data_IF_229400475353
#
_entry.id   IF_229400475353
#
_cell.length_a   1.000
_cell.length_b   1.000
_cell.length_c   1.000
_cell.angle_alpha   90.00
_cell.angle_beta   90.00
_cell.angle_gamma   90.00
#
_symmetry.space_group_name_H-M   'P 1'
#
loop_
_entity.id
_entity.type
_entity.pdbx_description
1 polymer ?
#
# COMPACT_ATOMS: atom_id res chain seq x y z
N UNK A 1 2.94 -3.24 7.91
CA UNK A 1 2.63 -2.90 7.18
C UNK A 1 3.06 -3.88 6.08
N UNK A 2 3.88 -5.17 6.01
CA UNK A 2 4.46 -6.19 5.01
C UNK A 2 3.04 -6.98 4.69
N UNK A 3 2.09 -7.60 5.59
CA UNK A 3 0.52 -7.91 5.20
C UNK A 3 0.14 -7.18 4.51
N UNK A 4 -0.23 -5.90 4.62
CA UNK A 4 -1.35 -5.46 3.77
C UNK A 4 -0.76 -5.03 2.48
N UNK A 5 0.51 -5.03 2.30
CA UNK A 5 1.54 -5.73 0.91
C UNK A 5 1.47 -6.56 0.10
N UNK A 6 1.51 -7.88 1.21
CA UNK A 6 1.65 -9.10 0.87
C UNK A 6 0.30 -9.35 0.04
N UNK A 7 -0.77 -9.14 1.01
CA UNK A 7 -2.37 -9.23 0.51
C UNK A 7 -2.65 -9.00 -1.02
N UNK A 8 -1.78 -7.56 -1.00
CA UNK A 8 -2.49 -6.83 -2.40
C UNK A 8 -1.53 -7.54 -3.38
N UNK A 9 -0.50 -8.10 -3.30
CA UNK A 9 -0.07 -9.06 -4.22
C UNK A 9 -0.37 -9.93 -4.33
N UNK A 10 -1.38 -10.75 -3.46
CA UNK A 10 -1.45 -12.33 -3.05
C UNK A 10 -3.11 -11.71 -4.13
N UNK A 11 -3.54 -10.84 -4.20
CA UNK A 11 -4.95 -10.89 -5.10
C UNK A 11 -4.59 -10.49 -6.79
N UNK A 12 -3.10 -10.10 -6.73
CA UNK A 12 -2.52 -9.90 -7.79
C UNK A 12 -2.44 -11.53 -8.51
N UNK A 13 -1.60 -12.04 -8.19
CA UNK A 13 -1.15 -13.49 -8.15
C UNK A 13 -2.06 -14.64 -8.31
N UNK A 14 -2.98 -14.25 -7.58
CA UNK A 14 -4.58 -14.99 -7.61
C UNK A 14 -5.60 -15.00 -8.93
N UNK A 15 -4.90 -13.36 -9.52
CA UNK A 15 -6.23 -12.83 -10.40
C UNK A 15 -7.23 -12.79 -9.51
N UNK A 16 -7.43 -12.29 -8.16
CA UNK A 16 -9.04 -12.20 -7.77
C UNK A 16 -8.97 -10.35 -7.92
N UNK A 17 -9.63 -9.86 -9.04
CA UNK A 17 -9.97 -8.55 -8.89
C UNK A 17 -10.23 -8.12 -7.88
N UNK A 18 -11.63 -8.76 -7.77
CA UNK A 18 -12.78 -8.51 -6.57
C UNK A 18 -12.25 -8.40 -5.46
N UNK A 19 -11.27 -8.85 -4.79
CA UNK A 19 -10.78 -8.84 -3.24
C UNK A 19 -9.87 -7.85 -3.62
N UNK A 20 -9.40 -7.73 -4.67
CA UNK A 20 -8.41 -5.84 -5.05
C UNK A 20 -9.25 -5.32 -4.82
N UNK A 21 -10.14 -4.76 -5.47
CA UNK A 21 -10.85 -3.28 -5.34
C UNK A 21 -11.22 -3.10 -4.26
N UNK A 22 -11.82 -4.21 -3.48
CA UNK A 22 -12.43 -4.25 -1.96
C UNK A 22 -11.47 -4.31 -1.28
N UNK A 23 -10.47 -4.65 -0.95
CA UNK A 23 -9.68 -4.14 -0.29
C UNK A 23 -8.97 -2.70 -0.61
N UNK A 24 -8.55 -2.82 -1.52
CA UNK A 24 -7.92 -1.12 -2.14
C UNK A 24 -9.06 -0.18 -1.36
N UNK A 25 -10.50 -0.17 -1.99
CA UNK A 25 -10.98 0.69 -1.35
C UNK A 25 -11.63 0.79 0.07
N UNK A 26 -11.45 -0.35 1.01
CA UNK A 26 -11.23 -0.68 2.37
C UNK A 26 -10.06 -0.01 2.39
N UNK A 27 -8.96 0.31 2.36
CA UNK A 27 -7.95 1.03 2.65
C UNK A 27 -8.24 2.45 2.17
N UNK A 28 -8.58 2.90 0.83
CA UNK A 28 -9.38 4.16 0.81
C UNK A 28 -10.11 4.90 1.99
N UNK A 29 -11.07 3.97 2.28
CA UNK A 29 -11.97 4.38 3.15
C UNK A 29 -11.94 4.55 4.73
N UNK A 30 -10.80 3.78 5.22
CA UNK A 30 -10.41 3.46 6.68
C UNK A 30 -8.84 4.47 6.96
N UNK A 31 -7.94 4.47 5.71
CA UNK A 31 -7.08 4.83 5.88
C UNK A 31 -6.36 6.52 5.24
N UNK A 32 -7.17 6.26 4.01
CA UNK A 32 -6.53 7.64 3.00
C UNK A 32 -7.34 8.17 2.89
N UNK A 33 -8.72 8.45 3.63
CA UNK A 33 -9.56 9.14 4.00
C UNK A 33 -8.94 10.45 5.20
N UNK A 34 -8.41 10.08 6.25
CA UNK A 34 -8.31 10.61 7.03
C UNK A 34 -6.24 11.78 6.43
N UNK A 35 -6.14 11.48 4.96
CA UNK A 35 -4.54 12.18 4.92
C UNK A 35 -5.27 13.21 4.62
N UNK A 36 -4.10 14.31 4.62
CA UNK A 36 -4.17 15.66 3.45
C UNK A 36 -4.76 15.47 2.36
N UNK A 37 -4.90 16.35 1.67
CA UNK A 37 -5.36 16.31 0.32
C UNK A 37 -3.96 16.44 -0.28
N UNK A 38 -3.08 16.61 0.71
CA UNK A 38 -1.66 16.85 -0.67
C UNK A 38 -1.35 15.35 -0.76
N UNK A 39 -1.72 14.57 -0.12
CA UNK A 39 -1.26 13.06 -0.50
C UNK A 39 -2.22 12.13 -1.39
N UNK A 40 -3.21 13.00 -1.26
CA UNK A 40 -4.18 12.15 -2.46
C UNK A 40 -3.46 12.03 -4.28
N UNK A 41 -2.72 12.87 -4.54
CA UNK A 41 -2.03 12.79 -5.76
C UNK A 41 -1.13 11.31 -5.44
N UNK A 42 -0.68 11.04 -4.41
CA UNK A 42 0.72 9.86 -4.73
C UNK A 42 -0.29 8.79 -4.16
N UNK A 43 -1.46 9.00 -3.10
CA UNK A 43 -2.54 7.37 -3.24
C UNK A 43 -3.10 7.23 -4.93
N UNK A 44 -3.60 8.04 -5.48
CA UNK A 44 -3.72 7.81 -6.99
C UNK A 44 -3.16 7.28 -8.21
N UNK A 45 -1.77 7.73 -7.93
CA UNK A 45 -0.30 7.24 -8.78
C UNK A 45 -0.10 5.49 -7.99
N UNK A 46 -0.41 5.50 -6.77
CA UNK A 46 0.11 4.07 -6.62
C UNK A 46 -1.44 2.90 -6.52
N UNK A 47 -2.81 3.81 -6.75
CA UNK A 47 -3.37 3.10 -7.06
C UNK A 47 -3.38 2.16 -8.66
N UNK A 48 -2.83 3.51 -9.77
CA UNK A 48 -2.80 3.39 -10.75
C UNK A 48 -1.73 2.44 -10.93
N UNK A 49 -0.55 2.23 -10.46
CA UNK A 49 0.24 1.79 -10.51
C UNK A 49 0.00 0.62 -9.85
N UNK A 50 -0.89 -0.24 -8.84
CA UNK A 50 -1.18 -1.38 -8.63
C UNK A 50 -2.15 -1.82 -9.76
N UNK A 51 -2.94 -0.78 -10.22
CA UNK A 51 -4.25 -1.79 -11.14
C UNK A 51 -3.40 -2.04 -12.43
N UNK A 52 -2.23 -1.17 -12.60
CA UNK A 52 -1.56 -1.68 -14.12
C UNK A 52 -0.82 -3.17 -13.80
N UNK A 53 -0.02 -3.27 -12.27
CA UNK A 53 1.04 -4.63 -12.30
C UNK A 53 0.05 -5.31 -12.26
N UNK A 54 -1.29 -5.29 -11.84
CA UNK A 54 -2.02 -6.70 -12.36
C UNK A 54 -2.67 -6.77 -13.78
N UNK A 55 -2.75 -6.02 -14.36
CA UNK A 55 -2.90 -6.09 -16.19
C UNK A 55 -1.85 -6.86 -16.55
N UNK A 56 -0.78 -6.16 -16.51
CA UNK A 56 0.74 -6.57 -16.44
C UNK A 56 0.64 -8.44 -16.44
N UNK A 57 0.36 -8.77 -15.01
CA UNK A 57 0.50 -9.88 -14.99
C UNK A 57 -0.71 -10.83 -14.87
N UNK A 58 -1.97 -10.13 -15.92
CA UNK A 58 -3.17 -11.13 -16.56
C UNK A 58 -2.05 -11.14 -18.09
N UNK A 59 -1.47 -10.73 -18.39
CA UNK A 59 -1.17 -10.47 -19.77
C UNK A 59 0.18 -10.78 -19.64
N UNK A 60 0.95 -11.26 -19.05
CA UNK A 60 1.99 -12.10 -18.77
C UNK A 60 1.72 -13.21 -18.88
N UNK A 61 1.03 -13.84 -18.15
CA UNK A 61 0.14 -15.34 -17.95
C UNK A 61 -0.87 -15.55 -18.64
N UNK A 62 -0.80 -15.42 -20.01
CA UNK A 62 -2.00 -15.40 -20.96
C UNK A 62 -3.29 -15.36 -20.54
N UNK A 63 -3.38 -14.60 -19.24
CA UNK A 63 -4.80 -14.68 -18.60
C UNK A 63 -5.82 -13.31 -19.25
N UNK A 64 -5.95 -13.23 -20.43
CA UNK A 64 -6.41 -11.94 -20.84
C UNK A 64 -8.08 -11.62 -20.53
N UNK A 65 -8.98 -12.96 -20.26
CA UNK A 65 -10.14 -12.57 -20.05
C UNK A 65 -9.80 -12.26 -18.55
N UNK A 66 -9.39 -12.19 -17.83
CA UNK A 66 -8.71 -10.82 -16.78
C UNK A 66 -8.92 -10.16 -16.87
N UNK A 67 -8.03 -9.52 -17.82
CA UNK A 67 -7.41 -8.28 -18.00
C UNK A 67 -8.76 -7.51 -19.08
N UNK A 68 -10.07 -8.66 -19.60
CA UNK A 68 -11.06 -8.02 -20.22
C UNK A 68 -12.16 -7.71 -18.67
N UNK A 69 -12.00 -8.84 -18.04
CA UNK A 69 -12.47 -8.40 -16.60
C UNK A 69 -12.49 -6.99 -16.34
N UNK A 70 -11.17 -6.80 -15.82
CA UNK A 70 -10.77 -5.49 -15.28
C UNK A 70 -11.22 -4.36 -16.04
N UNK A 71 -11.52 -4.03 -17.58
CA UNK A 71 -11.72 -3.10 -18.36
C UNK A 71 -13.51 -3.27 -18.43
N UNK A 72 -13.96 -4.47 -17.94
CA UNK A 72 -15.32 -4.18 -17.95
C UNK A 72 -15.76 -3.61 -16.78
N UNK A 73 -15.39 -3.51 -15.71
CA UNK A 73 -15.71 -3.42 -14.30
C UNK A 73 -15.25 -1.73 -14.05
N UNK A 74 -14.09 -1.56 -14.46
CA UNK A 74 -13.47 -0.34 -14.80
C UNK A 74 -13.08 0.31 -15.24
N UNK A 75 -13.76 0.11 -16.64
CA UNK A 75 -13.64 1.39 -17.74
C UNK A 75 -14.65 2.47 -17.32
N UNK A 76 -15.99 2.25 -16.73
CA UNK A 76 -16.60 3.72 -16.15
C UNK A 76 -15.58 4.85 -15.71
N UNK A 77 -14.75 4.47 -14.64
CA UNK A 77 -14.10 5.38 -13.88
C UNK A 77 -12.60 5.66 -14.86
N UNK A 78 -12.36 5.11 -15.38
CA UNK A 78 -10.90 5.09 -16.41
C UNK A 78 -11.19 5.45 -17.03
N UNK A 79 -12.21 5.51 -18.05
CA UNK A 79 -12.42 5.86 -19.42
C UNK A 79 -11.83 7.17 -19.13
N UNK A 80 -12.24 8.62 -17.99
CA UNK A 80 -11.98 9.79 -18.13
C UNK A 80 -10.30 10.45 -17.75
N UNK A 81 -9.91 9.11 -17.60
CA UNK A 81 -8.10 9.48 -17.10
C UNK A 81 -7.44 9.14 -18.18
N UNK A 82 -6.67 10.05 -18.71
CA UNK A 82 -5.67 10.34 -20.27
C UNK A 82 -5.00 9.33 -20.10
N UNK A 83 -4.55 9.04 -19.10
CA UNK A 83 -3.45 7.96 -18.52
C UNK A 83 -3.66 6.44 -18.64
N UNK A 84 -4.55 6.10 -18.88
CA UNK A 84 -5.45 5.17 -18.83
C UNK A 84 -5.77 4.57 -20.71
N UNK A 85 -5.74 5.66 -21.44
CA UNK A 85 -6.23 5.82 -23.06
C UNK A 85 -5.56 4.91 -23.80
N UNK A 86 -4.09 4.39 -23.70
CA UNK A 86 -3.45 3.90 -24.06
C UNK A 86 -3.54 2.40 -23.95
N UNK A 87 -3.94 1.84 -22.55
CA UNK A 87 -4.01 0.46 -21.67
C UNK A 87 -5.19 0.29 -21.86
N UNK A 88 -6.06 0.44 -22.17
CA UNK A 88 -7.29 -0.32 -22.94
C UNK A 88 -7.06 -0.97 -24.16
N UNK A 89 -5.69 -0.57 -25.09
CA UNK A 89 -5.43 -1.44 -25.91
C UNK A 89 -4.40 -2.65 -25.78
N UNK A 90 -4.12 -2.92 -24.30
CA UNK A 90 -3.23 -3.86 -24.02
C UNK A 90 -3.05 -5.45 -24.27
N UNK A 91 -4.73 -5.44 -23.66
CA UNK A 91 -5.51 -7.12 -23.94
C UNK A 91 -5.25 -7.44 -25.61
N UNK A 92 -5.27 -6.76 -26.38
CA UNK A 92 -4.98 -6.94 -28.27
C UNK A 92 -3.77 -6.95 -28.37
N UNK A 93 -3.06 -6.38 -27.69
CA UNK A 93 -1.18 -6.14 -28.36
C UNK A 93 -0.61 -7.97 -28.81
N UNK A 94 -0.47 -7.75 -29.63
CA UNK A 94 0.33 -9.81 -29.70
C UNK A 94 1.87 -9.87 -29.23
N UNK A 95 2.58 -8.66 -28.94
CA UNK A 95 3.70 -8.66 -27.91
C UNK A 95 4.08 -7.30 -27.19
N UNK A 96 2.74 -7.02 -25.79
CA UNK A 96 2.87 -5.76 -25.23
C UNK A 96 4.24 -5.72 -24.30
N UNK A 97 5.24 -6.75 -24.07
CA UNK A 97 6.44 -6.92 -23.45
C UNK A 97 7.30 -6.00 -24.78
N UNK A 98 7.08 -5.18 -25.89
CA UNK A 98 8.09 -5.09 -27.03
C UNK A 98 7.48 -4.01 -27.58
N UNK A 99 6.37 -3.23 -26.83
CA UNK A 99 6.23 -1.87 -27.12
C UNK A 99 6.22 -0.83 -26.30
N UNK A 100 7.24 0.22 -26.74
CA UNK A 100 8.07 0.77 -26.34
C UNK A 100 7.16 1.64 -24.87
N UNK A 101 5.63 1.79 -25.06
CA UNK A 101 4.39 2.52 -24.13
C UNK A 101 5.06 1.52 -22.82
N UNK A 102 4.81 0.15 -23.14
CA UNK A 102 4.60 -1.13 -21.85
C UNK A 102 5.67 -1.20 -21.51
N UNK A 103 7.16 -1.48 -22.58
CA UNK A 103 7.78 -2.99 -22.00
C UNK A 103 8.55 -2.38 -20.38
N UNK A 104 9.08 -1.04 -19.97
CA UNK A 104 8.81 -0.82 -18.94
C UNK A 104 8.09 -1.45 -17.80
N UNK A 105 6.89 -1.29 -17.74
CA UNK A 105 6.12 -1.80 -16.99
C UNK A 105 5.95 -3.80 -16.66
N UNK A 106 6.45 -3.91 -17.86
CA UNK A 106 6.69 -5.96 -18.19
C UNK A 106 7.98 -6.11 -17.27
N UNK A 107 9.02 -4.78 -17.04
CA UNK A 107 10.46 -5.36 -16.16
C UNK A 107 10.55 -5.55 -14.57
N UNK A 108 11.06 -6.67 -13.90
CA UNK A 108 11.03 -6.67 -12.66
C UNK A 108 11.23 -5.77 -11.44
N UNK A 109 12.14 -4.60 -12.07
CA UNK A 109 12.63 -3.76 -11.82
C UNK A 109 11.69 -2.81 -11.55
N UNK A 110 10.62 -2.52 -11.74
CA UNK A 110 9.34 -1.40 -12.26
C UNK A 110 8.77 -2.33 -11.48
N UNK A 111 8.16 -3.37 -11.48
CA UNK A 111 7.64 -4.24 -10.32
C UNK A 111 8.26 -4.21 -8.79
N UNK A 112 9.19 -4.03 -8.39
CA UNK A 112 9.78 -4.04 -7.13
C UNK A 112 10.09 -2.79 -6.75
N UNK A 113 10.13 -1.79 -7.67
CA UNK A 113 10.34 -0.06 -7.29
C UNK A 113 9.20 0.41 -7.19
N UNK A 114 8.05 -0.49 -7.76
CA UNK A 114 6.52 -0.23 -7.28
C UNK A 114 6.16 -0.66 -6.13
N UNK A 115 6.69 -2.06 -5.74
CA UNK A 115 6.44 -2.66 -4.16
C UNK A 115 7.17 -1.67 -3.52
N UNK A 116 7.98 -1.59 -3.81
CA UNK A 116 9.30 -0.89 -2.34
C UNK A 116 8.60 0.45 -2.38
N UNK A 117 7.82 1.29 -2.92
CA UNK A 117 7.24 2.78 -3.44
C UNK A 117 6.21 2.84 -2.19
N UNK A 118 5.12 1.07 -2.66
CA UNK A 118 3.89 1.25 -2.05
C UNK A 118 4.21 0.78 0.10
N UNK A 119 5.07 0.45 -0.15
CA UNK A 119 6.07 -0.37 1.34
C UNK A 119 5.98 1.23 2.04
N UNK A 120 7.29 1.59 1.65
CA UNK A 120 7.36 3.00 2.08
C UNK A 120 6.48 4.34 2.65
N UNK A 121 5.64 4.14 1.40
CA UNK A 121 4.47 4.87 1.48
C UNK A 121 3.21 4.57 2.65
N UNK A 122 3.24 3.30 2.79
CA UNK A 122 2.23 2.83 3.70
C UNK A 122 3.00 3.04 5.46
N UNK A 123 4.35 2.55 5.16
CA UNK A 123 5.19 2.90 7.03
C UNK A 123 5.38 4.09 6.91
N UNK A 124 5.71 5.48 6.66
CA UNK A 124 5.08 6.63 6.73
C UNK A 124 4.16 7.28 6.93
N UNK A 125 2.98 6.04 6.65
CA UNK A 125 1.42 6.78 6.84
C UNK A 125 1.04 6.30 8.47
N UNK A 126 1.71 5.11 8.49
CA UNK A 126 1.34 4.57 10.04
C UNK A 126 1.85 5.33 11.06
N UNK A 127 3.02 5.62 10.50
CA UNK A 127 4.23 6.42 11.67
C UNK A 127 3.21 7.87 12.28
N UNK A 128 2.47 8.09 10.89
CA UNK A 128 1.79 9.81 10.82
C UNK A 128 0.19 9.64 11.48
N UNK A 129 0.28 8.14 11.77
CA UNK A 129 -1.23 7.90 12.47
C UNK A 129 -0.94 7.85 14.03
N UNK A 130 -2.01 8.68 14.83
CA UNK A 130 -2.15 8.58 16.11
C UNK A 130 -1.69 7.63 16.73
N UNK A 131 -1.28 6.87 17.65
CA UNK A 131 -1.39 5.22 18.07
C UNK A 131 -2.66 5.86 18.68
N UNK A 132 -3.51 3.96 18.33
CA UNK A 132 -4.75 3.45 19.05
C UNK A 132 -4.47 4.04 20.86
N UNK A 133 -5.69 4.66 21.00
CA UNK A 133 -5.58 5.25 22.76
C UNK A 133 -5.58 3.90 23.66
N UNK A 134 -6.56 2.77 23.14
CA UNK A 134 -5.69 1.65 23.97
C UNK A 134 -4.55 1.49 24.09
N UNK A 135 -3.69 1.31 22.71
CA UNK A 135 -2.23 1.16 22.82
C UNK A 135 -1.46 2.23 23.65
N UNK A 136 -1.96 3.56 23.98
CA UNK A 136 -1.52 4.24 24.52
C UNK A 136 -1.36 4.60 25.90
N UNK A 137 -2.34 3.82 26.60
CA UNK A 137 -2.52 3.70 27.83
C UNK A 137 -1.61 2.80 28.00
N UNK A 138 -1.33 1.49 27.39
CA UNK A 138 -0.68 0.70 27.68
C UNK A 138 1.05 1.15 28.14
N UNK A 139 1.13 1.78 26.75
CA UNK A 139 2.45 2.56 26.60
C UNK A 139 2.60 3.35 27.86
N UNK A 140 1.62 4.41 28.64
CA UNK A 140 1.43 5.32 29.30
C UNK A 140 1.77 4.26 31.03
N UNK A 141 0.91 3.31 31.22
CA UNK A 141 1.03 2.29 32.03
C UNK A 141 2.71 1.68 31.94
N UNK A 142 3.32 1.27 31.44
CA UNK A 142 4.78 0.89 30.98
C UNK A 142 5.83 2.24 31.73
N UNK A 143 5.42 3.12 31.03
CA UNK A 143 6.18 4.58 31.23
C UNK A 143 6.21 4.60 32.59
N UNK A 144 4.83 4.45 33.38
CA UNK A 144 4.60 5.20 34.72
C UNK A 144 5.95 3.96 35.63
N UNK A 145 5.72 2.52 35.34
CA UNK A 145 6.51 1.13 35.93
C UNK A 145 8.14 1.95 35.90
N UNK A 146 8.76 2.39 34.72
CA UNK A 146 9.64 2.52 34.70
C UNK A 146 10.04 3.38 35.61
N UNK A 147 9.46 5.04 35.43
CA UNK A 147 9.59 6.08 36.06
C UNK A 147 9.30 5.77 38.08
N UNK A 148 8.56 4.78 38.04
CA UNK A 148 8.73 4.40 39.42
C UNK A 148 9.72 3.59 39.90
N UNK A 149 10.45 2.59 39.52
CA UNK A 149 11.23 2.12 39.45
C UNK A 149 12.48 2.42 39.38
N UNK A 150 12.92 3.86 38.62
CA UNK A 150 13.87 4.79 38.43
C UNK A 150 13.98 5.58 39.65
N UNK A 151 12.42 6.06 40.22
CA UNK A 151 12.35 6.69 41.09
C UNK A 151 13.13 6.00 42.42
N UNK A 152 12.37 4.92 42.50
CA UNK A 152 13.37 3.93 43.91
C UNK A 152 14.44 4.03 43.71
N UNK A 153 15.20 3.42 42.73
CA UNK A 153 16.42 3.88 43.06
C UNK A 153 17.19 4.78 42.80
N UNK A 154 16.72 6.10 42.65
CA UNK A 154 17.34 7.26 43.05
C UNK A 154 17.45 7.41 44.35
N UNK A 155 15.72 7.38 45.18
CA UNK A 155 15.98 7.13 46.37
C UNK A 155 16.78 6.20 47.32
N UNK A 156 16.86 5.36 46.95
CA UNK A 156 18.22 4.70 46.94
C UNK A 156 19.49 5.20 47.58
N UNK A 157 20.16 5.88 46.09
CA UNK A 157 20.95 6.24 46.27
C UNK A 157 21.30 7.57 47.20
N UNK A 158 19.83 8.51 46.90
CA UNK A 158 20.58 9.80 47.90
C UNK A 158 19.88 8.74 49.60
N UNK A 159 19.78 7.84 49.51
CA UNK A 159 19.84 7.60 51.38
C UNK A 159 20.95 6.58 51.47
N UNK A 160 22.04 6.42 50.56
CA UNK A 160 22.95 5.86 50.98
C UNK A 160 24.19 6.71 50.62
N UNK A 161 23.86 7.88 50.60
CA UNK A 161 25.26 8.92 49.96
C UNK A 161 24.88 10.12 50.98
N UNK A 162 23.79 9.99 51.92
CA UNK A 162 23.43 11.15 53.15
C UNK A 162 24.06 10.76 54.47
N UNK A 163 24.35 9.54 54.64
CA UNK A 163 24.91 8.36 55.51
C UNK A 163 26.53 9.11 55.93
#
# INVERSE_FOLDING_TARGET
VDRIVEQLLQFIQSYDLNGLLEYWGYLERRLFSRLEDVYRPTVNKLKTSLFRYYLVCTVQSSRTDKAQDFFQKQAPELQNQAEWKEWFALPFLPAPDANPTFSTYFSRQWADTFTVSLHNFLSVLFQCMPVPTILSFDMEYQRILQIQEENEALRQKVSICGE
#
